data_IF_221923243458
#
_entry.id   IF_221923243458
#
_cell.length_a   1.000
_cell.length_b   1.000
_cell.length_c   1.000
_cell.angle_alpha   90.00
_cell.angle_beta   90.00
_cell.angle_gamma   90.00
#
_symmetry.space_group_name_H-M   'P 1'
#
loop_
_entity.id
_entity.type
_entity.pdbx_description
1 polymer ?
#
# COMPACT_ATOMS: atom_id res chain seq x y z
N UNK A 1 16.44 -21.05 -15.23
CA UNK A 1 17.13 -21.17 -14.06
C UNK A 1 18.26 -21.73 -13.84
N UNK A 2 19.10 -20.58 -13.96
CA UNK A 2 20.69 -21.00 -14.01
C UNK A 2 21.47 -19.46 -12.94
N UNK A 3 22.89 -20.20 -12.75
CA UNK A 3 23.42 -19.92 -11.38
C UNK A 3 23.58 -17.83 -11.35
N UNK A 4 23.78 -17.68 -13.40
CA UNK A 4 23.94 -16.47 -13.57
C UNK A 4 22.84 -15.44 -12.50
N UNK A 5 21.01 -15.84 -12.69
CA UNK A 5 20.32 -14.54 -11.88
C UNK A 5 20.87 -14.51 -10.71
N UNK A 6 20.88 -15.58 -9.80
CA UNK A 6 21.17 -15.15 -8.77
C UNK A 6 22.34 -14.41 -8.21
N UNK A 7 23.50 -14.02 -8.80
CA UNK A 7 24.29 -13.41 -8.73
C UNK A 7 23.94 -11.59 -9.25
N UNK A 8 23.01 -11.81 -10.41
CA UNK A 8 22.63 -10.51 -10.90
C UNK A 8 21.63 -10.05 -9.54
N UNK A 9 20.53 -10.90 -8.99
CA UNK A 9 19.97 -10.49 -8.04
C UNK A 9 20.44 -9.86 -6.58
N UNK A 10 21.38 -10.40 -6.65
CA UNK A 10 22.46 -10.33 -5.19
C UNK A 10 22.99 -8.91 -5.32
N UNK A 11 23.80 -8.39 -6.38
CA UNK A 11 24.09 -7.23 -6.72
C UNK A 11 23.00 -6.04 -6.84
N UNK A 12 22.22 -6.67 -7.37
CA UNK A 12 20.56 -5.41 -7.19
C UNK A 12 20.35 -5.07 -5.55
N UNK A 13 19.97 -6.32 -4.94
CA UNK A 13 19.73 -6.42 -3.87
C UNK A 13 20.43 -5.63 -2.79
N UNK A 14 22.38 -5.60 -2.98
CA UNK A 14 23.02 -5.07 -2.18
C UNK A 14 23.24 -3.39 -2.53
N UNK A 15 23.03 -3.31 -3.86
CA UNK A 15 22.61 -1.69 -4.44
C UNK A 15 21.81 -1.41 -3.00
N UNK A 16 20.35 -1.53 -3.65
CA UNK A 16 19.34 -1.30 -2.95
C UNK A 16 19.32 -1.40 -1.66
N UNK A 17 19.58 -2.28 -0.64
CA UNK A 17 20.48 -2.54 0.64
C UNK A 17 21.27 -0.83 1.02
N UNK A 18 22.36 -1.41 0.46
CA UNK A 18 23.05 0.28 0.52
C UNK A 18 22.46 1.58 0.20
N UNK A 19 21.59 1.95 -0.77
CA UNK A 19 21.43 3.15 -1.17
C UNK A 19 20.46 3.40 0.11
N UNK A 20 19.26 2.07 0.70
CA UNK A 20 18.30 2.05 1.85
C UNK A 20 19.21 2.91 2.48
N UNK A 21 20.79 2.00 3.36
CA UNK A 21 21.32 2.21 4.64
C UNK A 21 21.32 4.07 4.44
N UNK A 22 22.56 3.93 3.45
CA UNK A 22 22.71 5.36 3.24
C UNK A 22 21.85 6.76 3.22
N UNK A 23 20.31 6.61 2.73
CA UNK A 23 19.42 7.81 3.09
C UNK A 23 18.83 7.58 4.42
N UNK A 24 19.11 6.46 5.44
CA UNK A 24 18.00 6.76 6.44
C UNK A 24 19.34 6.91 7.21
N UNK A 25 20.91 7.18 6.83
CA UNK A 25 22.06 7.82 7.35
C UNK A 25 21.58 8.93 7.39
N UNK A 26 21.01 9.86 6.29
CA UNK A 26 21.14 11.36 5.98
C UNK A 26 22.15 11.78 5.32
N UNK A 27 23.21 11.15 5.07
CA UNK A 27 24.37 10.48 3.88
C UNK A 27 23.94 11.40 2.47
N UNK A 28 22.92 10.93 1.86
CA UNK A 28 22.37 11.63 0.52
C UNK A 28 20.95 11.50 0.88
N UNK A 29 19.74 12.52 0.70
CA UNK A 29 18.40 12.68 0.45
C UNK A 29 18.44 12.27 -0.58
N UNK A 30 18.06 10.76 -0.66
CA UNK A 30 17.47 10.03 -2.43
C UNK A 30 16.39 9.55 -2.23
N UNK A 31 15.40 10.66 -2.45
CA UNK A 31 13.82 10.37 -1.88
C UNK A 31 13.07 9.72 -3.23
N UNK A 32 14.00 8.23 -3.55
CA UNK A 32 13.29 7.70 -4.54
C UNK A 32 11.54 7.15 -4.27
N UNK A 33 11.25 6.97 -3.06
CA UNK A 33 10.30 6.43 -2.53
C UNK A 33 9.71 8.00 -1.43
N UNK A 34 8.83 8.23 -1.79
CA UNK A 34 7.38 8.85 -1.25
C UNK A 34 6.78 8.63 -0.24
N UNK A 35 6.47 9.18 0.79
CA UNK A 35 6.05 8.84 2.11
C UNK A 35 4.13 7.82 1.58
N UNK A 36 4.19 6.72 2.04
CA UNK A 36 3.55 5.92 1.53
C UNK A 36 4.01 5.20 0.07
N UNK A 37 4.81 4.73 -0.29
CA UNK A 37 4.80 4.25 -1.72
C UNK A 37 4.83 2.88 -1.43
N UNK A 38 4.82 2.37 -0.24
CA UNK A 38 4.61 0.86 -0.86
C UNK A 38 3.10 0.46 -0.59
N UNK A 39 2.25 1.11 -0.03
CA UNK A 39 0.55 0.73 -0.24
C UNK A 39 0.74 0.73 -2.02
N UNK A 40 1.19 1.13 -2.51
CA UNK A 40 1.10 0.98 -3.91
C UNK A 40 0.95 -0.03 -4.42
N UNK A 41 1.62 -0.90 -3.83
CA UNK A 41 1.85 -2.29 -4.42
C UNK A 41 0.05 -3.68 -3.63
N UNK A 42 -0.17 -2.72 -2.90
CA UNK A 42 -2.00 -2.94 -2.66
C UNK A 42 -2.43 -2.68 -3.57
N UNK A 43 -2.48 -0.87 -3.80
CA UNK A 43 -3.40 -0.52 -4.82
C UNK A 43 -3.23 -0.46 -6.45
N UNK A 44 -2.35 -0.62 -6.91
CA UNK A 44 -2.27 -1.31 -8.30
C UNK A 44 -2.49 -2.91 -8.34
N UNK A 45 -2.09 -3.99 -7.92
CA UNK A 45 -3.09 -4.91 -8.29
C UNK A 45 -4.67 -5.08 -7.83
N UNK A 46 -4.88 -4.36 -6.95
CA UNK A 46 -6.45 -4.33 -6.99
C UNK A 46 -7.36 -3.02 -7.93
N UNK A 47 -6.41 -2.46 -8.40
CA UNK A 47 -7.05 -1.37 -9.64
C UNK A 47 -7.32 -2.62 -11.07
N UNK A 48 -5.93 -3.26 -11.13
CA UNK A 48 -6.22 -4.21 -12.32
C UNK A 48 -6.58 -5.21 -12.07
N UNK A 49 -7.13 -5.77 -10.65
CA UNK A 49 -7.96 -6.70 -11.06
C UNK A 49 -9.46 -6.34 -10.73
N UNK A 50 -9.87 -5.40 -10.54
CA UNK A 50 -11.39 -4.45 -11.14
C UNK A 50 -11.09 -4.07 -12.65
N UNK A 51 -10.07 -3.73 -13.28
CA UNK A 51 -10.41 -3.88 -14.78
C UNK A 51 -10.43 -4.86 -15.61
N UNK A 52 -9.75 -5.91 -14.93
CA UNK A 52 -10.23 -7.10 -15.35
C UNK A 52 -11.06 -8.02 -15.23
N UNK A 53 -11.49 -8.34 -13.95
CA UNK A 53 -12.46 -9.13 -13.01
C UNK A 53 -13.87 -8.29 -12.77
N UNK A 54 -14.30 -7.22 -12.60
CA UNK A 54 -14.99 -6.17 -11.83
C UNK A 54 -14.53 -5.81 -10.73
N UNK A 55 -14.81 -4.63 -9.97
CA UNK A 55 -15.50 -4.86 -8.57
C UNK A 55 -16.16 -6.11 -7.84
N UNK A 56 -15.13 -6.57 -7.10
CA UNK A 56 -15.18 -7.48 -6.36
C UNK A 56 -15.35 -7.30 -4.67
N UNK A 57 -16.01 -8.03 -3.90
CA UNK A 57 -15.34 -7.84 -2.77
C UNK A 57 -14.03 -7.75 -2.17
N UNK A 58 -13.32 -8.50 -2.74
CA UNK A 58 -11.84 -9.15 -2.34
C UNK A 58 -10.91 -7.65 -2.76
N UNK A 59 -11.09 -7.57 -4.08
CA UNK A 59 -10.33 -6.03 -4.46
C UNK A 59 -10.74 -4.94 -4.22
N UNK A 60 -12.18 -4.78 -4.14
CA UNK A 60 -12.79 -3.63 -2.55
C UNK A 60 -11.96 -3.41 -1.62
N UNK A 61 -11.83 -4.35 -0.71
CA UNK A 61 -11.18 -4.43 0.47
C UNK A 61 -10.01 -4.00 0.42
N UNK A 62 -9.23 -4.89 -0.68
CA UNK A 62 -7.57 -4.60 -1.04
C UNK A 62 -7.22 -3.06 -1.36
N UNK A 63 -8.12 -2.64 -2.41
CA UNK A 63 -8.26 -1.28 -2.47
C UNK A 63 -8.33 -0.36 -1.40
N UNK A 64 -9.35 -0.63 -0.84
CA UNK A 64 -9.79 0.52 0.86
C UNK A 64 -8.64 0.05 1.48
N UNK A 65 -7.85 -0.44 2.08
CA UNK A 65 -6.59 -1.08 2.57
C UNK A 65 -5.43 -0.13 2.31
N UNK A 66 -5.47 -0.10 0.94
CA UNK A 66 -4.24 0.40 0.07
C UNK A 66 -4.17 2.13 0.51
N UNK A 67 -5.45 2.09 0.31
CA UNK A 67 -5.48 3.99 0.38
C UNK A 67 -5.42 4.56 1.55
N UNK A 68 -6.41 3.46 2.55
CA UNK A 68 -6.39 3.75 3.88
C UNK A 68 -5.13 3.77 4.72
N UNK A 69 -4.13 3.33 3.99
CA UNK A 69 -2.54 3.21 4.12
C UNK A 69 -1.59 4.11 3.96
N UNK A 70 -2.38 4.46 2.81
CA UNK A 70 -1.53 5.52 2.23
C UNK A 70 -2.10 7.12 2.32
N UNK A 71 -2.75 7.27 3.00
CA UNK A 71 -3.52 8.24 3.58
C UNK A 71 -2.62 8.63 5.25
N UNK A 72 -2.46 7.19 5.60
CA UNK A 72 -2.25 7.53 7.33
C UNK A 72 -0.65 7.92 6.81
N UNK A 73 -0.15 7.48 6.03
CA UNK A 73 1.81 7.68 5.72
C UNK A 73 1.47 8.86 5.12
N UNK A 74 0.81 9.67 5.05
CA UNK A 74 0.78 10.92 4.15
C UNK A 74 0.32 11.99 5.41
N UNK A 75 0.02 11.26 6.60
CA UNK A 75 -0.65 12.27 8.06
C UNK A 75 -1.28 12.74 8.42
N UNK A 76 -2.41 12.48 7.39
CA UNK A 76 -3.94 11.91 7.37
C UNK A 76 -4.51 10.98 8.72
N UNK A 77 -4.53 11.53 10.18
CA UNK A 77 -4.84 10.43 11.79
C UNK A 77 -6.16 10.16 10.67
N UNK A 78 -6.42 8.96 9.84
CA UNK A 78 -7.69 8.53 9.84
C UNK A 78 -7.93 7.53 10.87
N UNK A 79 -7.23 7.25 11.89
CA UNK A 79 -7.37 6.35 13.30
C UNK A 79 -8.95 7.27 14.02
N UNK A 80 -8.76 8.39 14.00
CA UNK A 80 -9.64 8.51 14.74
C UNK A 80 -11.31 8.59 13.62
N UNK A 81 -11.50 8.62 12.36
CA UNK A 81 -12.44 8.73 11.56
C UNK A 81 -13.04 7.20 11.10
N UNK A 82 -11.95 6.29 11.91
CA UNK A 82 -12.83 4.55 11.55
C UNK A 82 -13.92 4.23 12.56
N UNK A 83 -13.43 4.85 14.14
CA UNK A 83 -15.08 4.32 14.79
C UNK A 83 -16.25 5.02 14.40
N UNK A 84 -16.00 6.08 14.05
CA UNK A 84 -17.49 6.55 13.12
C UNK A 84 -17.82 6.39 11.97
N UNK A 85 -16.84 6.25 11.03
CA UNK A 85 -17.36 5.80 9.50
C UNK A 85 -18.02 4.23 9.29
N UNK A 86 -17.59 3.13 10.42
CA UNK A 86 -18.25 2.17 10.89
C UNK A 86 -19.20 2.09 11.45
N UNK A 87 -19.47 3.02 12.39
CA UNK A 87 -20.52 3.16 13.42
C UNK A 87 -22.05 3.75 11.85
N UNK A 88 -21.87 4.98 10.99
CA UNK A 88 -22.41 5.24 10.40
C UNK A 88 -22.97 3.66 9.24
N UNK A 89 -21.91 3.71 8.78
CA UNK A 89 -22.58 1.96 7.77
C UNK A 89 -23.27 0.74 8.57
N UNK A 90 -22.77 0.85 10.15
CA UNK A 90 -24.08 -0.25 10.92
C UNK A 90 -24.78 0.36 10.60
N UNK A 91 -24.92 1.68 10.86
CA UNK A 91 -26.12 2.28 11.39
C UNK A 91 -27.50 1.91 9.91
N UNK A 92 -26.51 2.73 8.77
CA UNK A 92 -27.47 2.23 7.11
C UNK A 92 -27.71 1.04 7.11
N UNK A 93 -26.84 0.15 7.82
CA UNK A 93 -27.06 -1.09 7.32
C UNK A 93 -28.06 -1.81 8.19
N UNK A 94 -28.32 -1.18 9.31
CA UNK A 94 -29.52 -1.69 10.21
C UNK A 94 -30.70 -1.19 8.98
N UNK A 95 -30.38 0.34 9.26
CA UNK A 95 -31.90 0.98 8.70
C UNK A 95 -32.40 0.43 7.02
N UNK A 96 -31.63 -0.03 6.16
CA UNK A 96 -31.68 -0.65 4.78
C UNK A 96 -31.99 -2.44 4.99
N UNK A 97 -31.49 -2.91 5.46
CA UNK A 97 -31.70 -4.52 5.83
C UNK A 97 -32.99 -4.96 6.39
N UNK A 98 -33.87 -5.14 5.46
CA UNK A 98 -35.34 -5.63 5.19
C UNK A 98 -34.79 -6.58 5.90
#
# INVERSE_FOLDING_TARGET
MEKSNRKVLGVILLIFGALFLLNRLNIFTVDIFFNGWWTLLLIIPAILSMLKQGVTLGNGILLGLGVFLFLDQNGWNLSDYVLPSILIIVGLVILFKK
#
